data_IF_355321872690
#
_entry.id   IF_355321872690
#
_cell.length_a   1.000
_cell.length_b   1.000
_cell.length_c   1.000
_cell.angle_alpha   90.00
_cell.angle_beta   90.00
_cell.angle_gamma   90.00
#
_symmetry.space_group_name_H-M   'P 1'
#
loop_
_entity.id
_entity.type
_entity.pdbx_description
1 polymer ?
#
# COMPACT_ATOMS: atom_id res chain seq x y z
N UNK A 1 54.74 -48.46 3.37
CA UNK A 1 54.61 -46.82 3.29
C UNK A 1 54.32 -45.94 2.17
N UNK A 2 52.85 -46.18 1.24
CA UNK A 2 52.78 -45.21 0.09
C UNK A 2 51.85 -44.29 0.04
N UNK A 3 52.10 -42.72 0.80
CA UNK A 3 51.38 -41.40 0.91
C UNK A 3 50.96 -41.59 -0.73
N UNK A 4 49.96 -41.86 -1.27
CA UNK A 4 49.14 -41.47 -2.03
C UNK A 4 48.49 -40.18 -1.24
N UNK A 5 49.32 -38.85 -1.75
CA UNK A 5 49.28 -37.67 -1.92
C UNK A 5 47.47 -37.08 -2.35
N UNK A 6 46.41 -36.83 -1.66
CA UNK A 6 45.15 -36.40 -2.09
C UNK A 6 45.14 -34.97 -2.71
N UNK A 7 45.85 -35.31 -4.27
CA UNK A 7 45.38 -34.25 -5.11
C UNK A 7 43.79 -33.72 -5.28
N UNK A 8 43.98 -32.76 -4.44
CA UNK A 8 42.52 -32.10 -4.64
C UNK A 8 42.77 -30.81 -5.77
N UNK A 9 41.89 -31.08 -7.01
CA UNK A 9 42.14 -29.53 -7.60
C UNK A 9 41.52 -28.94 -7.11
N UNK A 10 42.26 -27.86 -6.29
CA UNK A 10 41.77 -26.66 -6.30
C UNK A 10 42.23 -26.18 -6.99
N UNK A 11 40.81 -25.58 -7.74
CA UNK A 11 40.14 -25.04 -9.18
C UNK A 11 38.88 -24.36 -8.84
N UNK A 12 38.99 -22.89 -8.18
CA UNK A 12 37.74 -22.47 -7.96
C UNK A 12 38.30 -21.06 -8.38
N UNK A 13 39.07 -20.76 -9.30
CA UNK A 13 39.84 -19.67 -9.74
C UNK A 13 39.17 -19.30 -10.85
N UNK A 14 37.59 -19.69 -11.56
CA UNK A 14 36.82 -19.10 -12.81
C UNK A 14 35.30 -18.81 -12.26
N UNK A 15 35.04 -18.38 -10.87
CA UNK A 15 33.83 -18.09 -10.42
C UNK A 15 32.85 -17.26 -11.35
N UNK A 16 33.44 -15.95 -11.72
CA UNK A 16 32.93 -14.83 -12.30
C UNK A 16 32.85 -14.85 -14.28
N UNK A 17 34.12 -15.43 -14.46
CA UNK A 17 34.15 -15.58 -16.07
C UNK A 17 33.33 -15.94 -16.51
N UNK A 18 32.74 -17.64 -15.77
CA UNK A 18 32.58 -18.89 -16.22
C UNK A 18 30.76 -19.06 -16.00
N UNK A 19 30.48 -18.35 -14.82
CA UNK A 19 29.16 -18.14 -14.59
C UNK A 19 28.23 -16.83 -15.71
N UNK A 20 29.48 -15.95 -15.91
CA UNK A 20 28.80 -15.23 -17.34
C UNK A 20 28.72 -15.93 -18.78
N UNK A 21 29.57 -17.29 -19.09
CA UNK A 21 29.99 -17.20 -20.48
C UNK A 21 28.76 -18.27 -20.06
N UNK A 22 28.64 -19.43 -18.91
CA UNK A 22 27.67 -20.08 -18.80
C UNK A 22 25.72 -19.57 -18.85
N UNK A 23 25.61 -18.49 -18.20
CA UNK A 23 24.51 -17.51 -18.24
C UNK A 23 24.31 -17.51 -19.55
N UNK A 24 24.93 -16.74 -20.37
CA UNK A 24 25.33 -16.04 -21.61
C UNK A 24 24.48 -17.24 -22.82
N UNK A 25 25.05 -18.81 -22.83
CA UNK A 25 25.14 -19.56 -22.94
C UNK A 25 23.65 -20.35 -23.19
N UNK A 26 22.70 -20.08 -21.74
CA UNK A 26 21.56 -20.43 -21.37
C UNK A 26 20.77 -19.72 -21.94
N UNK A 27 21.34 -18.26 -21.59
CA UNK A 27 19.93 -17.14 -22.40
C UNK A 27 20.43 -17.71 -23.97
N UNK A 28 20.97 -17.82 -24.93
CA UNK A 28 21.16 -18.19 -26.23
C UNK A 28 19.94 -19.53 -26.35
N UNK A 29 19.39 -20.41 -25.49
CA UNK A 29 19.04 -21.79 -25.46
C UNK A 29 17.40 -21.62 -25.23
N UNK A 30 17.06 -20.10 -24.97
CA UNK A 30 15.77 -19.46 -24.54
C UNK A 30 15.33 -19.19 -26.39
N UNK A 31 13.86 -19.58 -25.99
CA UNK A 31 12.72 -19.48 -27.46
C UNK A 31 12.81 -18.10 -28.02
N UNK A 32 12.82 -18.31 -29.15
CA UNK A 32 13.10 -17.17 -30.64
C UNK A 32 11.61 -16.45 -29.41
N UNK A 33 10.37 -16.83 -29.08
CA UNK A 33 9.31 -16.02 -28.42
C UNK A 33 9.40 -15.13 -27.51
N UNK A 34 10.35 -15.59 -26.25
CA UNK A 34 10.65 -14.38 -25.39
C UNK A 34 11.49 -13.71 -25.79
N UNK A 35 13.06 -13.57 -26.94
CA UNK A 35 13.52 -12.85 -27.21
C UNK A 35 12.81 -11.99 -27.96
N UNK A 36 11.44 -11.54 -28.27
CA UNK A 36 10.95 -10.55 -28.65
C UNK A 36 10.80 -9.47 -27.98
N UNK A 37 10.51 -7.96 -27.59
CA UNK A 37 10.47 -7.20 -27.05
C UNK A 37 9.33 -7.21 -26.23
N UNK A 38 8.18 -7.39 -26.79
CA UNK A 38 6.35 -7.48 -26.56
C UNK A 38 6.47 -8.31 -24.90
N UNK A 39 6.57 -9.15 -24.90
CA UNK A 39 6.26 -10.17 -23.61
C UNK A 39 7.47 -9.15 -22.41
N UNK A 40 8.86 -8.84 -22.59
CA UNK A 40 9.35 -8.41 -21.50
C UNK A 40 8.24 -6.77 -21.06
N UNK A 41 7.94 -5.74 -22.39
CA UNK A 41 7.26 -4.89 -22.70
C UNK A 41 5.87 -4.87 -21.43
N UNK A 42 5.26 -6.14 -21.68
CA UNK A 42 4.10 -6.49 -20.99
C UNK A 42 4.38 -7.04 -19.48
N UNK A 43 5.52 -7.90 -19.18
CA UNK A 43 5.72 -7.96 -18.38
C UNK A 43 6.10 -6.58 -17.07
N UNK A 44 6.79 -5.48 -17.86
CA UNK A 44 7.22 -4.21 -16.92
C UNK A 44 5.74 -3.69 -17.18
N UNK A 45 4.81 -3.65 -18.23
CA UNK A 45 3.91 -2.84 -17.86
C UNK A 45 2.54 -3.62 -16.64
N UNK A 46 2.58 -4.83 -16.55
CA UNK A 46 2.01 -5.82 -15.22
C UNK A 46 2.93 -5.48 -14.34
N UNK A 47 4.01 -4.83 -14.38
CA UNK A 47 4.36 -4.78 -12.64
C UNK A 47 3.86 -3.64 -11.68
N UNK A 48 4.41 -2.45 -13.30
CA UNK A 48 3.90 -0.99 -12.72
C UNK A 48 2.23 -0.93 -12.52
N UNK A 49 1.94 -1.41 -13.14
CA UNK A 49 0.12 -1.82 -13.05
C UNK A 49 -0.18 -2.14 -11.69
N UNK A 50 -0.01 -3.50 -10.69
CA UNK A 50 0.16 -3.86 -9.57
C UNK A 50 0.96 -2.81 -8.96
N UNK A 51 1.84 -2.33 -8.80
CA UNK A 51 2.16 -1.18 -8.43
C UNK A 51 1.36 0.36 -8.17
N UNK A 52 1.41 0.79 -9.10
CA UNK A 52 0.47 2.01 -8.95
C UNK A 52 -1.11 1.23 -8.40
N UNK A 53 -1.73 -0.15 -8.66
CA UNK A 53 -2.88 -0.02 -7.85
C UNK A 53 -2.81 -0.37 -6.80
N UNK A 54 -1.72 -1.12 -6.03
CA UNK A 54 -0.98 -1.31 -4.75
C UNK A 54 -1.07 0.37 -4.18
N UNK A 55 -0.68 1.18 -4.44
CA UNK A 55 -0.07 2.69 -3.84
C UNK A 55 -1.52 3.36 -3.67
N UNK A 56 -2.37 2.88 -4.93
CA UNK A 56 -3.83 3.60 -5.23
C UNK A 56 -4.07 3.04 -3.51
N UNK A 57 -4.54 1.69 -3.04
CA UNK A 57 -4.83 1.37 -2.10
C UNK A 57 -4.71 1.34 -1.08
N UNK A 58 -3.22 1.74 -0.86
CA UNK A 58 -2.51 2.21 0.72
C UNK A 58 -2.99 3.66 0.77
N UNK A 59 -2.73 5.03 -0.11
CA UNK A 59 -2.98 5.83 0.32
C UNK A 59 -4.74 5.91 0.54
N UNK A 60 -5.53 5.46 0.10
CA UNK A 60 -7.09 5.82 0.07
C UNK A 60 -7.33 4.73 1.97
N UNK A 61 -6.50 3.59 1.80
CA UNK A 61 -6.31 2.70 3.34
C UNK A 61 -6.11 4.21 4.70
N UNK A 62 -4.48 4.83 3.85
CA UNK A 62 -4.38 5.40 5.24
C UNK A 62 -5.52 6.71 5.03
N UNK A 63 -5.99 7.31 4.16
CA UNK A 63 -6.59 8.56 4.38
C UNK A 63 -8.07 7.99 5.14
N UNK A 64 -8.20 6.52 4.76
CA UNK A 64 -9.05 6.19 5.93
C UNK A 64 -9.08 6.09 7.32
N UNK A 65 -8.21 5.39 7.26
CA UNK A 65 -7.19 5.39 9.01
C UNK A 65 -7.28 6.51 9.49
N UNK A 66 -7.02 7.99 8.89
CA UNK A 66 -6.51 9.31 9.12
C UNK A 66 -7.95 9.70 10.03
N UNK A 67 -9.02 9.67 8.74
CA UNK A 67 -10.45 9.87 9.23
C UNK A 67 -10.91 8.78 10.45
N UNK A 68 -10.89 8.15 10.32
CA UNK A 68 -11.44 6.91 11.46
C UNK A 68 -10.73 7.58 12.88
N UNK A 69 -9.32 7.90 12.89
CA UNK A 69 -8.57 8.29 13.90
C UNK A 69 -9.07 9.67 14.46
N UNK A 70 -9.52 10.24 13.87
CA UNK A 70 -9.83 12.01 14.03
C UNK A 70 -11.72 11.24 14.64
N UNK A 71 -12.33 11.17 13.77
CA UNK A 71 -13.45 10.17 14.20
C UNK A 71 -13.69 9.97 15.96
N UNK A 72 -12.82 8.83 16.01
CA UNK A 72 -12.51 7.96 17.28
C UNK A 72 -12.48 9.32 18.39
N UNK A 73 -11.24 10.12 17.86
CA UNK A 73 -10.61 11.06 18.98
C UNK A 73 -11.85 11.99 19.55
N UNK A 74 -12.46 13.05 18.72
CA UNK A 74 -14.06 13.75 18.97
C UNK A 74 -14.52 12.75 19.87
N UNK A 75 -14.78 12.18 18.96
CA UNK A 75 -16.26 10.62 19.84
C UNK A 75 -15.26 10.75 21.32
N UNK A 76 -14.39 10.50 21.98
CA UNK A 76 -13.66 9.73 23.13
C UNK A 76 -13.71 10.94 24.00
N UNK A 77 -13.95 12.28 23.13
CA UNK A 77 -13.69 13.80 24.06
C UNK A 77 -15.11 13.97 24.57
N UNK A 78 -15.55 13.54 23.41
CA UNK A 78 -17.74 14.26 23.40
C UNK A 78 -17.91 13.46 24.77
N UNK A 79 -17.38 12.18 24.97
CA UNK A 79 -18.08 10.87 25.44
C UNK A 79 -17.25 11.10 27.46
N UNK A 80 -16.00 11.88 26.93
CA UNK A 80 -16.13 12.21 27.96
C UNK A 80 -16.23 13.52 28.85
N UNK A 81 -17.33 14.35 27.87
CA UNK A 81 -17.76 15.62 28.28
C UNK A 81 -18.80 15.19 28.98
N UNK A 82 -19.68 14.07 28.34
CA UNK A 82 -20.56 13.86 28.93
C UNK A 82 -20.85 13.03 30.42
N UNK A 83 -20.24 12.09 30.32
CA UNK A 83 -19.65 11.54 31.67
C UNK A 83 -19.23 12.43 33.29
N UNK A 84 -18.53 13.99 32.19
CA UNK A 84 -18.27 14.83 33.59
C UNK A 84 -19.78 15.21 33.96
N UNK A 85 -20.81 15.44 33.78
CA UNK A 85 -21.79 15.74 33.86
C UNK A 85 -22.68 14.83 35.45
N UNK A 86 -22.72 15.59 36.29
CA UNK A 86 -22.86 14.55 37.84
C UNK A 86 -24.38 14.51 38.08
N UNK A 87 -25.30 14.79 36.81
CA UNK A 87 -26.35 13.65 36.84
C UNK A 87 -26.61 12.90 35.98
N UNK A 88 -27.51 11.76 36.24
CA UNK A 88 -27.02 10.85 35.85
C UNK A 88 -28.37 10.58 34.10
N UNK A 89 -29.49 11.58 34.75
CA UNK A 89 -30.61 12.29 33.26
C UNK A 89 -29.82 12.98 32.31
N UNK A 90 -29.00 14.00 32.52
CA UNK A 90 -28.15 14.99 31.76
C UNK A 90 -26.90 14.04 30.94
N UNK A 91 -26.96 13.03 31.86
CA UNK A 91 -26.02 12.08 31.26
C UNK A 91 -26.23 11.15 29.99
N UNK A 92 -27.39 10.68 30.19
CA UNK A 92 -28.10 10.01 29.11
C UNK A 92 -28.86 10.36 27.94
N UNK A 93 -29.44 11.83 28.42
CA UNK A 93 -29.91 12.67 27.32
C UNK A 93 -28.34 13.40 26.47
N UNK A 94 -26.96 13.42 27.25
CA UNK A 94 -25.92 13.88 26.41
C UNK A 94 -25.35 12.85 25.48
N UNK A 95 -25.55 11.25 25.62
CA UNK A 95 -25.22 10.41 25.09
C UNK A 95 -25.72 10.48 24.05
N UNK A 96 -27.24 10.34 23.89
CA UNK A 96 -28.24 9.95 23.49
C UNK A 96 -27.62 11.41 21.82
N UNK A 97 -27.67 12.55 22.23
CA UNK A 97 -27.04 13.33 20.73
C UNK A 97 -25.82 12.75 20.55
N UNK A 98 -24.73 12.55 21.19
CA UNK A 98 -23.80 11.99 20.24
C UNK A 98 -24.05 10.55 19.58
N UNK A 99 -24.98 9.39 19.73
CA UNK A 99 -25.04 8.53 19.26
C UNK A 99 -26.14 8.44 17.93
N UNK A 100 -26.89 9.86 17.88
CA UNK A 100 -27.50 10.30 16.49
C UNK A 100 -26.87 10.85 15.72
N UNK A 101 -27.55 10.16 14.96
CA UNK A 101 -26.71 10.39 13.19
C UNK A 101 -26.68 11.34 12.81
N UNK A 102 -25.36 12.22 12.77
CA UNK A 102 -24.66 13.90 12.42
C UNK A 102 -25.28 14.36 11.97
N UNK A 103 -26.21 15.23 12.42
CA UNK A 103 -27.00 16.04 11.00
C UNK A 103 -26.88 17.59 11.19
N UNK A 104 -26.20 17.58 12.24
CA UNK A 104 -25.83 18.96 13.02
C UNK A 104 -24.22 19.48 13.19
N UNK A 105 -23.25 18.47 12.58
CA UNK A 105 -21.71 19.02 12.99
C UNK A 105 -20.93 19.57 11.23
N UNK A 106 -22.27 19.98 10.68
CA UNK A 106 -21.49 20.08 9.27
C UNK A 106 -21.87 21.86 8.86
N UNK A 107 -21.55 22.57 10.38
CA UNK A 107 -21.12 23.62 9.64
C UNK A 107 -19.85 24.44 9.94
N UNK A 108 -18.97 24.30 8.76
CA UNK A 108 -17.99 24.81 8.62
C UNK A 108 -17.09 24.56 7.63
N UNK A 109 -17.04 23.26 6.82
CA UNK A 109 -16.32 22.75 5.47
C UNK A 109 -16.46 21.81 4.82
N UNK A 110 -16.43 21.83 3.39
CA UNK A 110 -17.09 21.64 2.48
C UNK A 110 -16.23 20.32 2.52
N UNK A 111 -16.34 19.13 2.19
CA UNK A 111 -15.34 17.76 1.94
C UNK A 111 -14.86 18.26 0.77
N UNK A 112 -12.90 17.85 0.92
CA UNK A 112 -12.25 18.66 -0.54
C UNK A 112 -12.77 17.78 -1.63
N UNK A 113 -14.04 16.94 -1.79
CA UNK A 113 -14.14 15.54 -2.97
C UNK A 113 -15.33 16.65 -3.50
N UNK A 114 -15.96 17.12 -2.81
CA UNK A 114 -17.24 18.12 -3.92
C UNK A 114 -16.60 19.21 -5.06
N UNK A 115 -15.84 19.44 -4.06
CA UNK A 115 -15.28 20.74 -4.84
C UNK A 115 -14.48 20.46 -6.07
N UNK A 116 -13.80 18.93 -6.21
CA UNK A 116 -13.08 17.73 -7.12
C UNK A 116 -14.19 18.08 -8.24
N UNK A 117 -15.49 17.32 -7.12
CA UNK A 117 -16.28 16.89 -8.65
C UNK A 117 -17.34 17.39 -9.49
N UNK A 118 -17.01 18.57 -8.85
CA UNK A 118 -18.06 19.47 -9.73
C UNK A 118 -16.96 20.12 -10.90
N UNK A 119 -15.81 20.27 -10.36
CA UNK A 119 -14.45 20.71 -11.33
C UNK A 119 -14.59 19.62 -12.82
N UNK A 120 -14.85 18.39 -12.77
CA UNK A 120 -14.72 17.44 -13.40
C UNK A 120 -16.00 17.50 -14.20
N UNK A 121 -17.33 17.54 -13.59
CA UNK A 121 -18.38 18.01 -14.18
C UNK A 121 -18.62 19.17 -15.29
N UNK A 122 -18.23 20.40 -14.64
CA UNK A 122 -18.17 21.33 -15.82
C UNK A 122 -17.59 21.47 -17.22
N UNK A 123 -16.68 20.73 -17.47
CA UNK A 123 -15.44 20.26 -18.69
C UNK A 123 -16.21 19.65 -19.31
N UNK A 124 -17.01 19.36 -20.03
CA UNK A 124 -17.92 18.44 -21.37
C UNK A 124 -18.82 19.41 -21.86
#
# INVERSE_FOLDING_TARGET
>A
MRSDQLRMPRSYAGGAGDLRRQAAAWWASLPDALRTPWPMALAIATIFALLIGFHQVVKESVRQGELLRMSTATRAEAVWRCNALNSVRKRADCMAQIDAPQHKQASGAPPPNTAALRAAQAGG
#
